data_IF_187414676299
#
_entry.id   IF_187414676299
#
_cell.length_a   1.000
_cell.length_b   1.000
_cell.length_c   1.000
_cell.angle_alpha   90.00
_cell.angle_beta   90.00
_cell.angle_gamma   90.00
#
_symmetry.space_group_name_H-M   'P 1'
#
loop_
_entity.id
_entity.type
_entity.pdbx_description
1 polymer ?
#
# COMPACT_ATOMS: atom_id res chain seq x y z
N UNK A 1 18.33 -12.14 -13.43
CA UNK A 1 17.09 -11.96 -12.07
C UNK A 1 16.22 -11.00 -12.15
N UNK A 2 15.24 -11.01 -11.88
CA UNK A 2 14.28 -9.34 -11.37
C UNK A 2 14.48 -9.56 -10.20
N UNK A 3 14.96 -8.51 -9.27
CA UNK A 3 14.60 -8.48 -8.18
C UNK A 3 13.13 -8.17 -7.49
N UNK A 4 13.43 -9.09 -6.17
CA UNK A 4 12.20 -9.35 -5.78
C UNK A 4 11.85 -7.44 -5.13
N UNK A 5 10.49 -7.18 -5.19
CA UNK A 5 9.99 -5.91 -4.65
C UNK A 5 9.64 -6.10 -3.00
N UNK A 6 10.46 -5.75 -1.74
CA UNK A 6 10.03 -5.47 -0.87
C UNK A 6 8.94 -5.48 -0.62
N UNK A 7 8.46 -6.13 0.49
CA UNK A 7 7.14 -6.71 0.92
C UNK A 7 6.74 -5.60 1.89
N UNK A 8 6.08 -4.27 1.73
CA UNK A 8 6.81 -2.76 2.60
C UNK A 8 5.19 -3.00 3.95
N UNK A 9 3.91 -3.28 3.38
CA UNK A 9 3.00 -3.68 4.41
C UNK A 9 2.21 -5.57 3.79
N UNK A 10 1.60 -5.92 4.66
CA UNK A 10 0.40 -7.09 4.54
C UNK A 10 -0.42 -6.85 5.47
N UNK A 11 -1.84 -7.21 4.75
CA UNK A 11 -3.44 -6.71 6.18
C UNK A 11 -4.54 -7.15 4.98
N UNK A 12 -4.94 -7.80 6.39
CA UNK A 12 -6.85 -7.92 6.04
C UNK A 12 -7.77 -6.86 6.49
N UNK A 13 -8.22 -6.02 4.95
CA UNK A 13 -9.43 -5.49 5.62
C UNK A 13 -10.31 -6.17 6.19
N UNK A 14 -11.31 -5.63 7.45
CA UNK A 14 -12.39 -5.51 8.33
C UNK A 14 -13.56 -5.52 8.11
N UNK A 15 -14.47 -5.69 6.99
CA UNK A 15 -16.12 -4.96 6.46
C UNK A 15 -16.45 -4.35 7.59
N UNK A 16 -16.60 -5.06 8.84
CA UNK A 16 -17.12 -5.35 9.98
C UNK A 16 -16.88 -4.61 10.99
N UNK A 17 -15.32 -4.34 11.11
CA UNK A 17 -14.55 -3.40 12.17
C UNK A 17 -14.88 -1.75 12.47
N UNK A 18 -14.22 -1.20 11.20
CA UNK A 18 -13.92 0.11 11.29
C UNK A 18 -14.35 0.84 9.54
N UNK A 19 -14.66 1.73 8.80
CA UNK A 19 -14.71 1.94 7.40
C UNK A 19 -13.95 2.75 6.48
N UNK A 20 -12.27 2.96 8.48
CA UNK A 20 -10.93 3.29 7.82
C UNK A 20 -9.84 2.00 8.71
N UNK A 21 -9.26 1.63 7.73
CA UNK A 21 -7.90 1.14 8.16
C UNK A 21 -7.07 1.46 7.72
N UNK A 22 -6.25 1.08 8.44
CA UNK A 22 -4.66 1.77 8.62
C UNK A 22 -3.55 0.26 8.95
N UNK A 23 -2.40 0.20 7.87
CA UNK A 23 -1.41 -0.40 8.21
C UNK A 23 -0.04 -0.12 8.08
N UNK A 24 0.66 -0.64 8.80
CA UNK A 24 1.18 -0.35 9.29
C UNK A 24 2.78 -0.26 8.63
N UNK A 25 3.95 0.35 8.12
CA UNK A 25 4.93 -0.23 7.18
C UNK A 25 5.88 -0.99 8.05
N UNK A 26 6.23 -1.98 7.87
CA UNK A 26 7.98 -3.02 7.97
C UNK A 26 8.66 -1.69 8.00
N UNK A 27 9.86 -2.10 9.40
CA UNK A 27 10.78 -1.77 9.30
C UNK A 27 11.99 -2.58 8.99
N UNK A 28 12.87 -1.62 7.93
CA UNK A 28 13.81 -2.82 7.42
C UNK A 28 15.34 -2.48 8.49
N UNK A 29 16.09 -3.42 8.39
CA UNK A 29 17.60 -3.10 8.96
C UNK A 29 18.30 -2.84 7.92
N UNK A 30 18.66 -1.17 7.79
CA UNK A 30 18.93 -0.18 6.95
C UNK A 30 20.51 0.57 7.62
N UNK A 31 21.61 -0.43 7.34
CA UNK A 31 23.05 0.17 7.94
C UNK A 31 23.18 -0.14 9.38
N UNK A 32 22.61 -1.09 9.74
CA UNK A 32 22.26 -1.22 11.38
C UNK A 32 20.84 -0.55 12.02
N UNK A 33 20.31 0.32 11.40
CA UNK A 33 19.17 0.82 11.85
C UNK A 33 18.00 0.23 11.21
N UNK A 34 16.36 0.17 11.97
CA UNK A 34 15.78 0.00 11.65
C UNK A 34 15.12 1.23 10.99
N UNK A 35 14.58 1.26 10.18
CA UNK A 35 13.87 2.32 9.59
C UNK A 35 13.17 1.73 8.47
N UNK A 36 11.69 3.05 7.61
CA UNK A 36 11.27 2.74 6.93
C UNK A 36 11.90 2.34 5.61
N UNK A 37 11.40 2.01 4.47
CA UNK A 37 11.60 1.88 3.23
C UNK A 37 11.92 2.91 2.35
N UNK A 38 12.50 3.86 1.76
CA UNK A 38 11.79 5.29 1.17
C UNK A 38 11.89 4.44 -0.41
N UNK A 39 10.97 4.78 -0.77
CA UNK A 39 10.45 4.51 -2.08
C UNK A 39 9.86 5.93 -3.08
N UNK A 40 9.75 5.74 -4.26
CA UNK A 40 9.12 6.87 -5.41
C UNK A 40 7.94 6.02 -5.84
N UNK A 41 7.64 4.78 -5.52
CA UNK A 41 6.55 4.54 -5.74
C UNK A 41 5.88 3.08 -5.17
N UNK A 42 4.98 2.74 -4.76
CA UNK A 42 4.46 1.46 -4.04
C UNK A 42 3.46 1.12 -4.58
N UNK A 43 3.47 -0.67 -5.20
CA UNK A 43 2.32 -1.38 -5.35
C UNK A 43 1.54 -2.12 -4.57
N UNK A 44 0.37 -2.26 -4.31
CA UNK A 44 -0.42 -2.84 -3.79
C UNK A 44 -1.17 -3.96 -4.90
N UNK A 45 -1.56 -5.08 -4.02
CA UNK A 45 -2.05 -6.73 -4.43
C UNK A 45 -2.99 -6.98 -3.80
N UNK A 46 -4.09 -7.37 -4.38
CA UNK A 46 -5.20 -7.48 -3.71
C UNK A 46 -5.44 -9.19 -4.03
N UNK A 47 -4.93 -9.53 -3.07
CA UNK A 47 -5.25 -11.45 -2.90
C UNK A 47 -6.58 -11.91 -3.05
N UNK A 48 -7.61 -11.23 -2.38
CA UNK A 48 -9.13 -11.95 -2.24
C UNK A 48 -10.08 -11.08 -2.07
N UNK A 49 -11.08 -10.81 -1.88
CA UNK A 49 -12.46 -10.19 -1.82
C UNK A 49 -13.25 -10.55 -0.78
N UNK A 50 -14.54 -10.28 -0.57
CA UNK A 50 -15.67 -10.87 0.40
C UNK A 50 -16.68 -11.65 -0.47
N UNK A 51 -16.44 -12.21 -2.04
CA UNK A 51 -17.24 -12.91 -2.04
C UNK A 51 -18.23 -12.72 -2.91
N UNK A 52 -17.20 -11.43 -3.73
CA UNK A 52 -18.42 -11.06 -4.88
C UNK A 52 -17.42 -11.33 -6.31
N UNK A 53 -17.69 -11.99 -7.15
CA UNK A 53 -17.15 -12.85 -8.16
C UNK A 53 -17.11 -11.78 -9.14
N UNK A 54 -17.68 -10.93 -9.55
CA UNK A 54 -17.73 -9.83 -10.74
C UNK A 54 -16.32 -9.24 -11.02
N UNK A 55 -16.07 -8.52 -9.40
CA UNK A 55 -14.90 -7.89 -9.42
C UNK A 55 -14.73 -7.47 -7.65
N UNK A 56 -13.85 -6.46 -7.84
CA UNK A 56 -13.55 -6.28 -6.01
C UNK A 56 -13.60 -4.35 -5.95
N UNK A 57 -14.38 -3.49 -5.70
CA UNK A 57 -14.30 -2.32 -5.03
C UNK A 57 -13.46 -1.70 -4.44
N UNK A 58 -12.93 -0.44 -5.15
CA UNK A 58 -11.87 -0.01 -4.07
C UNK A 58 -12.51 1.35 -4.03
N UNK A 59 -12.70 1.73 -3.00
CA UNK A 59 -13.12 3.47 -3.03
C UNK A 59 -12.27 4.45 -2.17
N UNK A 60 -10.91 3.82 -1.36
CA UNK A 60 -10.29 5.24 -1.34
C UNK A 60 -8.83 4.09 -0.83
N UNK A 61 -7.64 4.76 -1.31
CA UNK A 61 -6.40 4.51 -0.63
C UNK A 61 -5.78 5.72 -0.63
N UNK A 62 -4.55 5.15 0.44
CA UNK A 62 -4.07 6.83 1.32
C UNK A 62 -2.70 5.91 1.55
N UNK A 63 -1.31 6.80 1.13
CA UNK A 63 0.07 6.29 1.52
C UNK A 63 -0.15 7.64 2.28
N UNK A 64 1.12 7.34 3.33
CA UNK A 64 0.97 8.31 4.56
C UNK A 64 2.59 7.81 4.90
N UNK A 65 3.42 9.07 4.70
CA UNK A 65 4.74 9.56 4.69
C UNK A 65 5.61 9.55 6.35
N UNK A 66 6.64 9.00 6.31
CA UNK A 66 6.81 9.22 7.90
C UNK A 66 7.54 10.70 8.15
N UNK A 67 6.99 11.81 6.62
CA UNK A 67 7.72 13.02 6.81
C UNK A 67 5.91 13.94 6.27
N UNK A 68 5.49 14.37 7.44
CA UNK A 68 4.18 15.26 7.51
C UNK A 68 4.24 16.40 7.30
N UNK A 69 5.50 16.98 6.79
CA UNK A 69 6.09 18.27 6.70
C UNK A 69 6.38 18.60 5.07
N UNK A 70 6.56 17.73 4.34
CA UNK A 70 6.95 18.29 2.70
C UNK A 70 6.49 17.65 1.62
N UNK A 71 5.19 17.05 1.77
CA UNK A 71 4.23 16.15 0.77
C UNK A 71 3.39 16.42 0.19
N UNK A 72 2.71 17.22 0.87
CA UNK A 72 0.85 17.53 1.03
C UNK A 72 0.17 18.11 -0.59
N UNK A 73 1.48 17.82 -1.48
CA UNK A 73 0.50 18.29 -3.19
C UNK A 73 1.25 17.26 -4.45
N UNK A 74 1.88 15.96 -3.73
CA UNK A 74 2.04 14.98 -5.13
C UNK A 74 1.36 14.03 -5.10
N UNK A 75 0.11 14.18 -6.24
CA UNK A 75 -0.80 14.06 -7.01
C UNK A 75 -0.22 12.28 -6.88
N UNK A 76 -1.12 11.41 -5.97
CA UNK A 76 -1.06 9.94 -5.83
C UNK A 76 -1.63 9.74 -7.53
N UNK A 77 -0.96 9.27 -8.46
CA UNK A 77 -1.54 8.28 -10.01
C UNK A 77 -1.44 7.03 -9.89
N UNK A 78 -3.12 6.76 -9.47
CA UNK A 78 -3.63 5.33 -9.97
C UNK A 78 -2.69 4.70 -11.08
N UNK A 79 -2.38 4.15 -10.99
CA UNK A 79 -2.12 3.39 -12.87
C UNK A 79 -2.81 2.79 -12.90
N UNK A 80 -4.02 2.50 -13.50
CA UNK A 80 -4.85 1.43 -13.70
C UNK A 80 -4.21 0.54 -14.74
N UNK A 81 -3.63 -0.66 -14.59
CA UNK A 81 -3.80 -1.28 -15.56
C UNK A 81 -4.99 -1.89 -16.72
N UNK A 82 -4.74 -1.51 -17.48
CA UNK A 82 -5.58 -1.85 -18.57
C UNK A 82 -5.89 -3.41 -18.36
N UNK A 83 -6.84 -4.43 -18.13
CA UNK A 83 -6.81 -5.37 -18.22
C UNK A 83 -7.65 -5.72 -19.86
N UNK A 84 -6.84 -6.24 -20.99
CA UNK A 84 -7.47 -6.53 -22.19
C UNK A 84 -8.39 -7.26 -22.15
#
# INVERSE_FOLDING_TARGET
MKKEEPLIAEGSFDPELLPHQTFEAQKFDIEGELKHLTCKSVRFEFMNNYGYEDCTCIYRFQVHSGNDDKYTEDNVKILKRHQK
#
